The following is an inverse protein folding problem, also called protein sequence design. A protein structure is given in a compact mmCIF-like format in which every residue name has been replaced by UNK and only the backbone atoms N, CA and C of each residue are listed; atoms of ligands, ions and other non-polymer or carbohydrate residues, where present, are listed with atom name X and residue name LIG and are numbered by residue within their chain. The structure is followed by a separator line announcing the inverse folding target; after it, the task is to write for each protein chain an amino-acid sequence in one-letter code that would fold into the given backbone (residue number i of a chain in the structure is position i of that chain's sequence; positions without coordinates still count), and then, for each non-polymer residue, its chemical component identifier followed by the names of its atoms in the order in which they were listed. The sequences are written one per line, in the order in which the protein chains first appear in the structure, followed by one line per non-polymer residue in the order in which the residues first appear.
data_IF_233668361741
#
_entry.id   IF_233668361741
#
_cell.length_a   1.000
_cell.length_b   1.000
_cell.length_c   1.000
_cell.angle_alpha   90.00
_cell.angle_beta   90.00
_cell.angle_gamma   90.00
#
_symmetry.space_group_name_H-M   'P 1'
#
loop_
_entity.id
_entity.type
_entity.pdbx_description
1 polymer ?
#
# COMPACT_ATOMS: atom_id res chain seq x y z
N UNK A 1 1.50 -25.43 -15.97
CA UNK A 1 2.77 -24.85 -16.21
C UNK A 1 2.82 -23.39 -15.61
N UNK A 2 1.19 -22.63 -15.17
CA UNK A 2 1.53 -21.53 -14.38
C UNK A 2 2.14 -21.77 -13.13
N UNK A 3 1.29 -22.47 -12.70
CA UNK A 3 0.76 -22.47 -11.06
C UNK A 3 2.22 -22.80 -10.18
N UNK A 4 3.01 -23.67 -11.11
CA UNK A 4 4.78 -24.08 -11.07
C UNK A 4 5.42 -22.71 -10.46
N UNK A 5 5.12 -21.73 -11.69
CA UNK A 5 5.97 -20.74 -11.48
C UNK A 5 5.57 -19.72 -10.41
N UNK A 6 4.33 -19.45 -10.15
CA UNK A 6 3.93 -18.58 -9.12
C UNK A 6 4.33 -19.04 -7.82
N UNK A 7 4.38 -20.42 -7.86
CA UNK A 7 4.64 -20.80 -6.13
C UNK A 7 6.12 -20.67 -5.85
N UNK A 8 7.20 -20.65 -6.99
CA UNK A 8 8.04 -19.85 -7.30
C UNK A 8 8.48 -18.82 -7.04
N UNK A 9 7.82 -17.64 -7.21
CA UNK A 9 7.75 -16.79 -7.11
C UNK A 9 7.11 -15.89 -5.75
N UNK A 10 6.23 -17.25 -5.20
CA UNK A 10 5.73 -16.54 -3.80
C UNK A 10 6.63 -17.12 -3.02
N UNK A 11 7.30 -18.79 -3.04
CA UNK A 11 8.39 -19.11 -2.33
C UNK A 11 9.40 -17.36 -2.08
N UNK A 12 10.14 -17.60 -3.13
CA UNK A 12 11.36 -16.16 -3.28
C UNK A 12 10.83 -14.85 -2.56
N UNK A 13 9.10 -14.75 -3.05
CA UNK A 13 9.10 -13.38 -2.13
C UNK A 13 9.17 -13.66 -0.59
N UNK A 14 8.59 -14.89 0.13
CA UNK A 14 8.06 -14.78 1.45
C UNK A 14 9.62 -14.97 2.18
N UNK A 15 10.97 -15.43 1.62
CA UNK A 15 12.32 -15.66 1.58
C UNK A 15 12.70 -14.24 1.51
N UNK A 16 12.39 -13.15 1.24
CA UNK A 16 13.41 -12.21 0.96
C UNK A 16 12.86 -10.75 1.13
N UNK A 17 11.58 -10.75 1.78
CA UNK A 17 10.66 -9.60 1.87
C UNK A 17 10.03 -9.61 3.30
N UNK A 18 9.63 -9.13 3.93
CA UNK A 18 8.87 -9.29 5.00
C UNK A 18 7.54 -8.94 4.29
N UNK A 19 6.26 -10.00 4.23
CA UNK A 19 5.40 -10.06 3.93
C UNK A 19 4.75 -9.76 5.38
N UNK A 20 3.54 -8.72 4.87
CA UNK A 20 3.16 -8.00 5.98
C UNK A 20 1.77 -8.77 6.52
N UNK A 21 1.28 -9.57 7.31
CA UNK A 21 0.05 -10.43 7.43
C UNK A 21 -1.06 -9.56 7.52
N UNK A 22 -2.46 -10.21 6.69
CA UNK A 22 -4.03 -9.26 6.81
C UNK A 22 -4.14 -9.44 8.39
N UNK A 23 -5.20 -8.02 8.69
CA UNK A 23 -5.56 -8.06 9.90
C UNK A 23 -6.89 -6.95 9.83
N UNK A 24 -7.72 -7.21 11.28
CA UNK A 24 -9.21 -6.54 10.79
C UNK A 24 -8.30 -5.10 10.93
N UNK A 25 -7.48 -4.73 11.48
CA UNK A 25 -7.19 -3.53 11.81
C UNK A 25 -6.81 -2.55 10.48
N UNK A 26 -6.44 -3.28 9.37
CA UNK A 26 -6.22 -2.98 8.25
C UNK A 26 -7.14 -2.41 7.48
N UNK A 27 -8.13 -3.45 7.36
CA UNK A 27 -9.15 -2.91 6.68
C UNK A 27 -10.27 -2.14 7.50
N UNK A 28 -10.60 -1.91 8.93
CA UNK A 28 -10.68 -0.97 9.72
C UNK A 28 -9.80 0.90 9.21
N UNK A 29 -8.66 0.21 8.76
CA UNK A 29 -8.04 1.47 8.27
C UNK A 29 -8.19 1.94 6.88
N UNK A 30 -8.32 1.02 6.18
CA UNK A 30 -8.76 0.99 4.46
C UNK A 30 -9.98 1.42 4.21
N UNK A 31 -11.03 1.17 4.93
CA UNK A 31 -12.75 1.38 4.53
C UNK A 31 -12.45 2.79 4.55
N UNK A 32 -12.40 3.48 5.66
CA UNK A 32 -12.76 5.23 5.79
C UNK A 32 -11.64 5.65 4.50
N UNK A 33 -10.40 4.77 3.71
CA UNK A 33 -9.76 5.94 2.65
C UNK A 33 -10.37 5.33 1.70
N UNK A 34 -11.30 4.35 1.17
CA UNK A 34 -12.02 3.73 0.44
C UNK A 34 -12.92 4.54 -0.30
N UNK A 35 -14.15 4.44 1.29
CA UNK A 35 -15.39 5.70 0.85
C UNK A 35 -14.42 7.18 0.30
N UNK A 36 -13.69 7.47 1.00
CA UNK A 36 -13.43 8.89 0.74
C UNK A 36 -12.17 8.91 -0.81
N UNK A 37 -11.70 8.14 -1.09
CA UNK A 37 -10.49 8.01 -2.31
C UNK A 37 -10.92 7.54 -3.74
N UNK A 38 -11.87 6.25 -3.23
CA UNK A 38 -12.08 5.86 -4.71
C UNK A 38 -12.70 6.28 -5.33
N UNK A 39 -13.33 7.38 -5.60
CA UNK A 39 -14.02 8.12 -6.74
C UNK A 39 -12.97 8.69 -7.04
N UNK A 40 -12.02 9.33 -6.63
CA UNK A 40 -10.59 10.38 -7.34
C UNK A 40 -9.49 9.39 -7.98
N UNK A 41 -9.37 8.32 -7.60
CA UNK A 41 -8.41 7.09 -8.07
C UNK A 41 -8.70 6.23 -9.51
N UNK A 42 -7.92 5.95 -10.21
CA UNK A 42 -7.83 5.48 -11.38
C UNK A 42 -8.60 4.05 -10.60
N UNK A 43 -9.55 3.11 -11.84
CA UNK A 43 -10.45 1.83 -11.54
C UNK A 43 -10.50 1.72 -9.76
N UNK A 44 -10.74 2.80 -9.04
CA UNK A 44 -11.12 2.69 -7.94
C UNK A 44 -10.33 2.60 -7.31
N UNK A 45 -8.90 2.61 -6.98
CA UNK A 45 -7.94 2.84 -6.28
C UNK A 45 -7.75 1.97 -5.12
N UNK A 46 -8.62 0.32 -5.04
CA UNK A 46 -8.53 -0.11 -3.95
C UNK A 46 -7.56 -0.95 -3.50
N UNK A 47 -6.62 -1.40 -4.14
CA UNK A 47 -5.31 -1.82 -4.32
C UNK A 47 -4.41 -0.46 -3.65
N UNK A 48 -4.52 0.04 -3.97
CA UNK A 48 -3.23 1.28 -3.61
C UNK A 48 -3.71 1.56 -2.55
N UNK A 49 -5.13 1.95 -1.88
CA UNK A 49 -5.88 2.08 -0.54
C UNK A 49 -5.13 1.15 0.45
N UNK A 50 -5.40 -0.15 -0.46
CA UNK A 50 -4.71 -1.20 0.75
C UNK A 50 -3.60 -1.25 1.21
N UNK A 51 -2.60 -0.74 0.31
CA UNK A 51 -1.21 -0.58 -0.12
C UNK A 51 -0.93 0.46 0.83
N UNK A 52 -1.32 1.94 1.34
CA UNK A 52 -1.40 3.18 1.87
C UNK A 52 -2.11 2.25 3.84
N UNK A 53 -3.14 1.51 3.26
CA UNK A 53 -4.06 1.12 5.13
C UNK A 53 -2.31 0.21 5.59
N UNK A 54 -2.02 -0.21 5.13
CA UNK A 54 -1.19 -1.56 5.43
C UNK A 54 -0.16 -0.96 5.86
N UNK A 55 0.92 0.26 5.12
CA UNK A 55 1.36 1.36 5.62
C UNK A 55 1.45 2.30 7.25
N UNK A 56 0.41 2.84 7.17
CA UNK A 56 -0.41 3.27 8.08
C UNK A 56 -0.62 2.51 9.23
N UNK A 57 -0.81 1.15 9.28
CA UNK A 57 -1.47 -0.12 10.85
C UNK A 57 0.00 -0.38 11.03
N UNK A 58 1.07 -0.60 9.92
CA UNK A 58 2.28 -1.69 10.36
C UNK A 58 2.54 -0.42 11.56
N UNK A 59 4.05 -1.09 12.64
CA UNK A 59 4.49 -0.59 13.60
C UNK A 59 5.39 -0.96 13.76
N UNK A 60 6.39 0.05 13.82
CA UNK A 60 6.30 1.29 13.11
C UNK A 60 5.47 0.97 11.91
N UNK A 61 5.03 2.71 11.91
CA UNK A 61 4.40 3.25 10.28
C UNK A 61 5.57 2.81 9.81
N UNK A 62 5.41 2.78 7.95
CA UNK A 62 6.24 2.28 6.86
C UNK A 62 5.73 3.45 5.94
N UNK A 63 6.96 3.98 5.59
CA UNK A 63 7.37 4.73 4.24
C UNK A 63 6.73 3.69 3.37
N UNK A 64 6.13 4.64 2.05
CA UNK A 64 5.72 4.18 1.07
C UNK A 64 6.44 4.32 -0.32
N UNK A 65 7.27 4.01 -1.08
CA UNK A 65 7.71 3.89 -1.67
C UNK A 65 6.72 4.05 -3.06
N UNK A 66 6.71 4.85 -4.10
CA UNK A 66 5.68 4.26 -5.19
C UNK A 66 6.15 5.71 -6.33
N UNK A 67 6.03 4.96 -7.52
CA UNK A 67 5.71 5.56 -8.76
C UNK A 67 4.84 6.50 -9.21
N UNK A 68 3.52 6.09 -8.14
CA UNK A 68 2.11 6.93 -8.54
C UNK A 68 1.96 8.28 -7.11
N UNK A 69 2.93 9.03 -7.49
CA UNK A 69 2.88 10.14 -6.42
C UNK A 69 1.98 10.57 -6.51
N UNK A 70 1.11 11.04 -7.24
CA UNK A 70 -0.15 11.84 -7.21
C UNK A 70 -1.38 11.05 -6.57
N UNK A 71 -1.84 10.16 -6.49
CA UNK A 71 -2.74 8.96 -5.65
C UNK A 71 -2.71 9.33 -4.73
N UNK A 72 -1.30 8.89 -4.09
CA UNK A 72 -0.82 8.88 -2.73
C UNK A 72 -0.19 10.03 -1.46
N UNK A 73 -0.31 11.06 -2.42
CA UNK A 73 -0.01 12.33 -1.98
C UNK A 73 -1.95 12.77 -1.54
N UNK A 74 -2.77 12.62 -2.16
CA UNK A 74 -3.91 12.77 -1.61
C UNK A 74 -4.19 12.14 -0.41
N UNK A 75 -3.47 11.17 -0.15
CA UNK A 75 -3.99 9.92 1.09
C UNK A 75 -2.84 11.06 2.16
N UNK A 76 -1.37 11.45 1.59
CA UNK A 76 -0.42 11.63 2.47
C UNK A 76 -1.10 13.29 2.99
N UNK A 77 -1.66 14.18 2.74
CA UNK A 77 -2.10 15.34 2.88
C UNK A 77 -2.87 15.62 4.23
N UNK A 78 -4.02 13.96 4.51
CA UNK A 78 -4.46 13.95 5.34
C UNK A 78 -4.40 12.60 6.52
N UNK A 79 -3.47 12.13 6.01
CA UNK A 79 -2.77 10.82 6.81
C UNK A 79 -0.98 10.99 6.94
N UNK A 80 -0.72 10.31 8.23
CA UNK A 80 0.87 10.83 8.39
C UNK A 80 1.32 9.70 7.72
N UNK A 81 1.02 9.34 6.10
CA UNK A 81 1.98 8.75 5.37
C UNK A 81 3.44 9.12 4.76
N UNK A 82 4.06 8.87 4.57
CA UNK A 82 5.77 8.90 3.95
C UNK A 82 5.76 8.52 3.03
N UNK A 83 5.52 9.28 2.24
CA UNK A 83 5.78 8.88 0.31
C UNK A 83 7.33 9.07 0.25
N UNK A 84 8.18 8.11 -0.62
CA UNK A 84 9.86 8.05 -0.77
C UNK A 84 9.32 8.19 -2.44
N UNK A 85 10.15 8.92 -3.01
CA UNK A 85 10.19 9.13 -4.39
C UNK A 85 11.51 10.01 -4.85
N UNK A 86 11.89 9.31 -6.17
CA UNK A 86 13.46 10.32 -6.66
C UNK A 86 13.18 11.91 -6.53
N UNK A 87 11.81 12.30 -6.90
CA UNK A 87 11.58 13.65 -7.21
C UNK A 87 11.24 14.32 -5.67
N UNK A 88 10.93 13.75 -4.76
CA UNK A 88 10.48 14.30 -3.58
C UNK A 88 11.87 14.53 -2.71
N UNK A 89 12.20 15.66 -2.13
CA UNK A 89 12.95 15.95 -1.18
C UNK A 89 13.28 14.97 -0.17
N UNK A 90 13.93 14.87 0.06
CA UNK A 90 14.05 13.57 1.51
C UNK A 90 14.09 14.01 2.86
#
# INVERSE_FOLDING_TARGET
MGDARREEWATGIRSTFVVLPESGRMAETWAPLHVKYSRHMQKGGANDLWIAAAALTAQPRLPLATGNVSDFSAVAVDHPLKLIHPDLPI
#
